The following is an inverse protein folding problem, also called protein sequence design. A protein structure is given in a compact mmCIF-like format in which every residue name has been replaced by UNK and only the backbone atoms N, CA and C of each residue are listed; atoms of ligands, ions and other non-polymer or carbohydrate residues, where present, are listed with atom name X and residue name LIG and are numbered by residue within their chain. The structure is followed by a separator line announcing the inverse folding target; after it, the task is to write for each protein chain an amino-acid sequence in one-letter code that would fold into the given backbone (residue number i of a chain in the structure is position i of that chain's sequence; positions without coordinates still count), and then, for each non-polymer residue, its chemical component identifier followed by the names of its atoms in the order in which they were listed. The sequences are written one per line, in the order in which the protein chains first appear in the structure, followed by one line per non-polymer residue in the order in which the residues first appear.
data_IF_119150814499
#
_entry.id   IF_119150814499
#
_cell.length_a   1.000
_cell.length_b   1.000
_cell.length_c   1.000
_cell.angle_alpha   90.00
_cell.angle_beta   90.00
_cell.angle_gamma   90.00
#
_symmetry.space_group_name_H-M   'P 1'
#
loop_
_entity.id
_entity.type
_entity.pdbx_description
1 polymer ?
#
# COMPACT_ATOMS: atom_id res chain seq x y z
N UNK A 1 10.34 -23.32 16.69
CA UNK A 1 10.99 -21.66 16.97
C UNK A 1 12.85 -21.97 17.26
N UNK A 2 12.98 -22.89 18.11
CA UNK A 2 14.85 -23.00 18.11
C UNK A 2 15.14 -23.71 16.54
N UNK A 3 14.27 -24.44 15.56
CA UNK A 3 13.91 -25.21 14.56
C UNK A 3 14.31 -23.64 13.43
N UNK A 4 13.84 -22.97 13.89
CA UNK A 4 13.92 -21.81 12.64
C UNK A 4 14.92 -21.16 12.75
N UNK A 5 15.33 -21.01 13.76
CA UNK A 5 16.66 -20.45 14.20
C UNK A 5 18.20 -21.22 13.43
N UNK A 6 17.97 -22.68 13.63
CA UNK A 6 19.14 -23.31 12.90
C UNK A 6 18.78 -23.44 11.49
N UNK A 7 17.82 -22.75 10.78
CA UNK A 7 17.52 -22.53 9.21
C UNK A 7 17.46 -21.45 9.23
N UNK A 8 18.73 -20.39 9.60
CA UNK A 8 19.27 -18.90 8.93
C UNK A 8 20.28 -19.82 7.73
N UNK A 9 20.49 -21.13 7.98
CA UNK A 9 21.21 -21.85 6.71
C UNK A 9 20.42 -21.85 6.03
N UNK A 10 19.01 -22.43 5.92
CA UNK A 10 18.30 -22.65 5.00
C UNK A 10 17.63 -21.10 4.27
N UNK A 11 17.77 -19.90 4.80
CA UNK A 11 17.39 -18.65 4.10
C UNK A 11 18.76 -18.25 3.64
N UNK A 12 20.03 -19.15 3.75
CA UNK A 12 21.26 -18.70 2.96
C UNK A 12 21.32 -19.82 1.79
N UNK A 13 20.82 -20.91 2.06
CA UNK A 13 21.27 -21.98 1.43
C UNK A 13 20.54 -21.99 -0.01
N UNK A 14 18.67 -22.30 0.20
CA UNK A 14 17.51 -22.01 -0.38
C UNK A 14 17.46 -20.48 -0.90
N UNK A 15 17.22 -19.37 -0.26
CA UNK A 15 16.70 -18.62 -0.62
C UNK A 15 17.70 -17.39 -1.02
N UNK A 16 18.60 -17.03 -0.87
CA UNK A 16 19.90 -16.51 -1.23
C UNK A 16 20.27 -16.78 -2.92
N UNK A 17 20.66 -17.90 -3.10
CA UNK A 17 20.99 -18.18 -4.63
C UNK A 17 19.68 -18.28 -5.22
N UNK A 18 18.13 -18.21 -4.69
CA UNK A 18 17.28 -18.15 -5.90
C UNK A 18 16.73 -16.79 -5.89
N UNK A 19 17.36 -15.83 -4.87
CA UNK A 19 17.20 -13.98 -5.01
C UNK A 19 17.76 -13.52 -6.02
N UNK A 20 19.41 -14.12 -5.98
CA UNK A 20 20.58 -13.84 -6.95
C UNK A 20 21.11 -14.83 -7.48
N UNK A 21 20.14 -15.28 -8.90
CA UNK A 21 20.32 -16.10 -9.78
C UNK A 21 21.66 -15.82 -10.13
N UNK A 22 22.86 -16.92 -10.41
CA UNK A 22 24.06 -16.72 -11.89
C UNK A 22 24.86 -15.76 -11.32
N UNK A 23 25.15 -14.52 -10.53
CA UNK A 23 25.87 -13.50 -10.61
C UNK A 23 27.07 -13.90 -9.25
N UNK A 24 28.23 -13.24 -9.85
CA UNK A 24 29.45 -13.50 -8.92
C UNK A 24 29.33 -12.69 -7.79
N UNK A 25 28.77 -11.53 -8.73
CA UNK A 25 28.91 -9.98 -7.91
C UNK A 25 27.70 -10.11 -6.44
N UNK A 26 28.60 -9.46 -5.22
CA UNK A 26 27.74 -9.26 -4.29
C UNK A 26 27.99 -10.59 -3.56
N UNK A 27 28.65 -11.57 -3.43
CA UNK A 27 28.52 -13.14 -2.89
C UNK A 27 30.13 -12.81 -2.33
N UNK A 28 30.79 -11.83 -2.02
CA UNK A 28 32.35 -11.36 -0.95
C UNK A 28 31.50 -11.68 -0.01
N UNK A 29 32.01 -12.79 0.73
CA UNK A 29 32.01 -12.51 2.40
C UNK A 29 33.18 -11.57 3.03
N UNK A 30 32.31 -10.99 3.61
CA UNK A 30 33.59 -9.74 4.49
C UNK A 30 32.94 -10.11 5.77
N UNK A 31 33.66 -9.15 6.81
CA UNK A 31 33.20 -8.95 8.03
C UNK A 31 32.25 -7.56 8.11
N UNK A 32 30.59 -7.73 8.64
CA UNK A 32 30.08 -6.96 8.46
C UNK A 32 29.46 -6.63 9.64
N UNK A 33 28.55 -5.37 9.79
CA UNK A 33 27.82 -5.10 11.01
C UNK A 33 26.65 -5.39 11.04
N UNK A 34 25.63 -5.98 10.31
CA UNK A 34 24.30 -6.56 9.94
C UNK A 34 23.58 -5.27 10.88
N UNK A 35 23.77 -4.52 11.82
CA UNK A 35 23.12 -3.66 12.10
C UNK A 35 23.33 -2.59 12.44
N UNK A 36 23.96 -1.38 11.56
CA UNK A 36 24.12 -0.49 11.62
C UNK A 36 22.94 0.39 11.02
N UNK A 37 22.56 0.51 11.97
CA UNK A 37 21.04 2.15 12.09
C UNK A 37 21.85 3.52 12.34
N UNK A 38 21.19 4.51 12.08
CA UNK A 38 21.78 5.62 12.60
C UNK A 38 22.10 5.78 14.28
N UNK A 39 21.06 5.04 14.95
CA UNK A 39 21.38 4.95 16.56
C UNK A 39 23.06 4.93 16.52
N UNK A 40 23.27 3.79 16.04
CA UNK A 40 24.38 3.19 15.77
C UNK A 40 25.35 3.90 15.59
N UNK A 41 25.36 5.11 15.15
CA UNK A 41 26.73 5.99 14.19
C UNK A 41 26.71 7.00 15.61
N UNK A 42 27.70 7.02 16.22
CA UNK A 42 27.95 8.45 17.31
C UNK A 42 28.97 9.55 16.32
N UNK A 43 28.09 10.72 16.30
CA UNK A 43 28.80 11.89 16.14
C UNK A 43 29.35 12.84 17.09
N UNK A 44 30.66 13.16 17.71
CA UNK A 44 31.65 13.73 18.58
C UNK A 44 31.85 14.91 17.92
N UNK A 45 30.71 15.93 18.12
CA UNK A 45 31.10 17.28 17.66
C UNK A 45 31.84 17.99 17.95
N UNK A 46 32.63 17.36 19.56
CA UNK A 46 34.14 18.56 20.07
C UNK A 46 35.08 17.64 19.19
N UNK A 47 35.22 16.52 18.98
CA UNK A 47 36.17 15.59 18.68
C UNK A 47 36.58 15.72 17.20
N UNK A 48 35.30 15.74 16.34
CA UNK A 48 34.99 15.74 14.98
C UNK A 48 35.18 14.22 14.77
N UNK A 49 35.15 13.02 15.38
CA UNK A 49 35.15 12.25 15.09
C UNK A 49 33.57 10.85 15.38
N UNK A 50 33.86 10.09 13.66
CA UNK A 50 32.72 8.94 14.11
C UNK A 50 32.91 7.77 14.86
N UNK A 51 32.25 7.22 15.67
CA UNK A 51 32.61 5.81 16.44
C UNK A 51 30.75 4.86 15.93
N UNK A 52 31.46 3.88 15.73
CA UNK A 52 29.97 2.99 15.54
C UNK A 52 29.95 2.01 16.82
N UNK A 53 28.95 1.84 17.06
CA UNK A 53 28.83 0.99 18.55
C UNK A 53 27.56 -0.04 18.25
N UNK A 54 27.34 -1.08 18.92
CA UNK A 54 26.76 -2.22 19.05
C UNK A 54 26.81 -3.43 17.61
N UNK A 55 27.96 -3.87 18.31
CA UNK A 55 28.64 -4.73 17.24
C UNK A 55 28.03 -6.32 17.45
N UNK A 56 27.11 -6.75 18.24
CA UNK A 56 26.41 -7.76 18.58
C UNK A 56 26.03 -8.68 17.75
N UNK A 57 25.57 -8.22 16.82
CA UNK A 57 25.06 -8.88 15.17
C UNK A 57 26.63 -9.02 13.98
N UNK A 58 27.78 -8.53 14.63
CA UNK A 58 28.82 -8.93 13.70
C UNK A 58 28.88 -9.72 13.49
N UNK A 59 29.17 -10.64 12.06
CA UNK A 59 29.56 -11.88 11.79
C UNK A 59 29.61 -11.36 10.19
N UNK A 60 30.81 -12.70 9.46
CA UNK A 60 31.11 -12.50 8.21
C UNK A 60 29.67 -12.98 7.48
N UNK A 61 29.35 -12.45 6.87
CA UNK A 61 28.11 -12.11 5.24
C UNK A 61 28.01 -11.75 4.71
N UNK A 62 27.58 -11.25 3.43
CA UNK A 62 27.78 -10.74 1.83
C UNK A 62 27.61 -9.35 2.50
N UNK A 63 28.98 -8.51 1.38
CA UNK A 63 28.97 -7.43 1.90
C UNK A 63 27.35 -6.51 1.00
N UNK A 64 26.89 -6.98 0.16
CA UNK A 64 25.76 -6.49 -0.22
C UNK A 64 24.51 -6.59 0.69
N UNK A 65 24.31 -7.49 1.12
CA UNK A 65 23.50 -7.34 2.18
C UNK A 65 23.39 -6.40 3.03
N UNK A 66 25.12 -6.34 3.86
CA UNK A 66 25.00 -5.38 4.83
C UNK A 66 24.64 -3.59 4.32
N UNK A 67 24.87 -3.64 3.07
CA UNK A 67 24.51 -1.85 2.32
C UNK A 67 23.16 -2.21 2.63
N UNK A 68 22.61 -3.11 2.15
CA UNK A 68 21.06 -3.02 1.93
C UNK A 68 20.26 -3.02 2.59
N UNK A 69 20.64 -3.57 4.40
CA UNK A 69 20.17 -3.57 5.51
C UNK A 69 20.47 -2.16 6.16
N UNK A 70 21.81 -1.73 5.87
CA UNK A 70 21.86 0.02 6.28
C UNK A 70 21.11 0.71 5.68
N UNK A 71 20.74 0.77 4.15
CA UNK A 71 19.84 1.62 3.25
C UNK A 71 17.99 0.86 4.26
N UNK A 72 17.63 -0.01 4.78
CA UNK A 72 16.90 -0.86 5.07
C UNK A 72 16.14 0.71 6.61
N UNK A 73 17.26 0.29 7.49
CA UNK A 73 17.65 1.16 8.38
C UNK A 73 17.00 2.85 8.41
N UNK A 74 17.03 3.13 6.97
CA UNK A 74 16.76 4.87 6.39
C UNK A 74 14.97 5.07 7.15
N UNK A 75 14.61 3.62 6.98
CA UNK A 75 12.93 3.87 7.42
C UNK A 75 12.92 3.99 8.92
N UNK A 76 14.07 3.99 9.89
CA UNK A 76 14.05 3.81 11.08
C UNK A 76 13.25 2.77 12.09
N UNK A 77 12.97 2.32 13.12
CA UNK A 77 12.76 1.21 13.87
C UNK A 77 11.51 1.35 14.65
N UNK A 78 10.92 2.76 15.26
CA UNK A 78 9.64 3.06 16.30
C UNK A 78 8.95 3.81 15.31
N UNK A 79 8.97 4.31 14.14
CA UNK A 79 7.95 5.14 13.13
C UNK A 79 8.25 4.48 11.61
N UNK A 80 8.51 3.50 11.00
CA UNK A 80 9.27 2.65 10.37
C UNK A 80 8.35 3.93 8.91
N UNK A 81 9.23 5.08 8.36
CA UNK A 81 8.61 5.38 7.15
C UNK A 81 9.82 4.47 6.28
N UNK A 82 9.12 3.94 5.19
CA UNK A 82 9.33 3.27 3.83
C UNK A 82 10.27 4.21 3.01
N UNK A 83 9.23 5.39 3.04
CA UNK A 83 9.62 6.26 1.60
C UNK A 83 11.03 7.01 1.94
N UNK A 84 11.38 6.74 3.28
CA UNK A 84 13.02 7.30 3.14
C UNK A 84 14.02 6.14 2.79
N UNK A 85 13.68 5.08 2.46
CA UNK A 85 14.52 4.55 1.61
C UNK A 85 15.21 4.97 0.41
N UNK A 86 16.70 5.23 0.13
CA UNK A 86 17.42 5.60 -0.45
C UNK A 86 17.05 5.53 -2.01
N UNK A 87 16.48 6.49 -2.46
CA UNK A 87 16.57 6.18 -4.48
C UNK A 87 17.96 6.05 -4.88
N UNK A 88 17.31 5.12 -6.15
CA UNK A 88 18.70 4.53 -6.80
C UNK A 88 19.73 5.69 -7.34
N UNK A 89 19.56 6.93 -7.33
CA UNK A 89 20.82 7.58 -7.47
C UNK A 89 21.30 8.35 -6.25
N UNK A 90 20.96 8.23 -5.10
CA UNK A 90 21.13 8.21 -3.49
C UNK A 90 22.23 6.85 -3.51
N UNK A 91 21.47 5.96 -3.56
CA UNK A 91 22.27 4.60 -4.00
C UNK A 91 23.59 4.59 -4.14
N UNK A 92 23.36 4.96 -5.50
CA UNK A 92 24.83 4.94 -6.55
C UNK A 92 25.65 6.10 -5.91
N UNK A 93 25.04 7.40 -5.14
CA UNK A 93 25.92 7.98 -4.57
C UNK A 93 26.66 7.72 -3.67
N UNK A 94 25.88 7.22 -2.83
CA UNK A 94 26.46 6.39 -1.50
C UNK A 94 27.79 5.29 -1.51
N UNK A 95 27.08 4.68 -2.87
CA UNK A 95 28.32 3.31 -3.37
C UNK A 95 29.50 3.90 -3.84
N UNK A 96 29.30 4.95 -4.81
CA UNK A 96 30.74 5.92 -4.94
C UNK A 96 31.93 6.20 -3.78
N UNK A 97 31.19 6.48 -2.86
CA UNK A 97 31.96 6.61 -1.66
C UNK A 97 32.65 5.20 -1.00
N UNK A 98 31.52 4.64 -0.61
CA UNK A 98 31.88 3.35 -0.25
C UNK A 98 32.86 2.12 -0.93
N UNK A 99 32.90 2.05 -2.00
CA UNK A 99 33.84 1.95 -2.90
C UNK A 99 35.07 2.38 -3.01
N UNK A 100 34.78 3.54 -3.68
CA UNK A 100 36.05 4.57 -3.33
C UNK A 100 36.76 4.11 -1.79
N UNK A 101 36.14 4.25 -0.19
CA UNK A 101 37.31 4.53 0.39
C UNK A 101 37.41 2.10 0.66
N UNK A 102 37.04 1.80 -0.24
CA UNK A 102 37.10 0.00 -0.08
C UNK A 102 38.16 -0.06 -0.90
N UNK A 103 38.51 1.04 -2.11
CA UNK A 103 39.39 0.63 -3.41
C UNK A 103 38.81 -0.37 -4.16
N UNK A 104 37.50 -0.43 -4.23
CA UNK A 104 36.47 -1.42 -5.23
C UNK A 104 36.14 -1.02 -6.66
N UNK A 105 36.26 -1.36 -7.31
CA UNK A 105 35.75 -1.41 -9.21
C UNK A 105 34.56 -0.62 -9.11
N UNK A 106 34.63 0.87 -9.30
CA UNK A 106 33.28 2.03 -9.39
C UNK A 106 32.73 1.65 -10.69
N UNK A 107 33.30 1.28 -11.87
CA UNK A 107 32.44 0.77 -13.11
C UNK A 107 31.05 0.13 -12.83
N UNK A 108 30.60 -0.62 -11.88
CA UNK A 108 29.89 -2.07 -11.64
C UNK A 108 28.64 -0.64 -11.17
N UNK A 109 28.89 0.30 -10.34
CA UNK A 109 28.06 1.23 -10.35
C UNK A 109 27.01 1.45 -11.27
N UNK A 110 25.61 1.08 -11.54
CA UNK A 110 24.65 1.11 -12.71
C UNK A 110 23.08 0.75 -11.95
N UNK A 111 22.38 0.88 -12.50
CA UNK A 111 20.82 0.51 -12.19
C UNK A 111 20.63 -1.39 -11.72
N UNK A 112 21.78 -1.71 -12.61
CA UNK A 112 21.40 -3.19 -12.17
C UNK A 112 22.23 -3.83 -10.98
N UNK A 113 22.87 -3.23 -10.52
CA UNK A 113 23.59 -3.09 -8.78
C UNK A 113 22.66 -3.00 -7.80
N UNK A 114 22.18 -1.68 -8.00
CA UNK A 114 20.62 -1.41 -7.43
C UNK A 114 19.79 -1.93 -7.22
N UNK A 115 19.50 -2.41 -8.30
CA UNK A 115 18.30 -3.47 -8.13
C UNK A 115 18.58 -5.06 -7.29
N UNK A 116 19.78 -5.27 -7.80
CA UNK A 116 20.57 -6.43 -6.43
C UNK A 116 20.62 -6.10 -5.38
N UNK A 117 20.80 -4.64 -4.88
CA UNK A 117 20.87 -4.34 -3.52
C UNK A 117 19.18 -4.27 -2.99
N UNK A 118 18.32 -4.30 -4.14
CA UNK A 118 16.88 -4.16 -3.73
C UNK A 118 16.30 -5.47 -2.93
N UNK A 119 16.65 -6.31 -3.90
CA UNK A 119 17.03 -7.71 -3.73
C UNK A 119 17.08 -8.28 -2.11
N UNK A 120 18.36 -7.58 -1.93
CA UNK A 120 18.94 -7.85 -0.59
C UNK A 120 18.23 -7.17 0.54
N UNK A 121 17.34 -5.92 0.28
CA UNK A 121 16.77 -5.55 1.36
C UNK A 121 15.57 -6.16 1.52
N UNK A 122 14.89 -7.34 0.49
CA UNK A 122 13.70 -7.84 0.63
C UNK A 122 13.91 -8.98 1.70
N UNK A 123 15.49 -9.64 1.79
CA UNK A 123 16.12 -10.42 2.94
C UNK A 123 16.10 -9.35 4.31
N UNK A 124 16.89 -8.93 4.32
CA UNK A 124 16.69 -7.68 5.55
C UNK A 124 15.69 -7.92 6.13
N UNK A 125 14.34 -7.13 5.46
CA UNK A 125 13.10 -7.17 5.71
C UNK A 125 12.82 -8.63 6.27
N UNK A 126 12.47 -9.95 5.79
CA UNK A 126 12.53 -10.85 5.98
C UNK A 126 13.45 -11.42 7.11
N UNK A 127 14.71 -11.43 7.57
CA UNK A 127 15.47 -11.26 9.00
C UNK A 127 14.90 -11.14 10.00
N UNK A 128 14.60 -9.39 10.21
CA UNK A 128 13.95 -8.38 10.65
C UNK A 128 12.53 -8.90 11.40
N UNK A 129 11.92 -9.09 10.16
CA UNK A 129 10.26 -9.86 10.55
C UNK A 129 10.63 -11.43 11.50
N UNK A 130 11.82 -12.35 11.10
CA UNK A 130 11.62 -13.08 12.05
C UNK A 130 11.89 -13.38 13.20
N UNK A 131 13.30 -12.34 13.49
CA UNK A 131 13.86 -11.55 14.56
C UNK A 131 12.78 -11.43 15.40
N UNK A 132 11.35 -10.44 14.76
CA UNK A 132 10.47 -9.37 16.19
C UNK A 132 9.40 -10.61 16.22
N UNK A 133 8.65 -11.65 15.62
CA UNK A 133 8.44 -12.74 15.64
C UNK A 133 9.20 -13.44 16.37
N UNK A 134 10.44 -13.96 16.61
CA UNK A 134 10.65 -14.61 17.57
C UNK A 134 10.67 -13.54 19.46
N UNK A 135 11.65 -12.45 19.23
CA UNK A 135 11.15 -11.83 19.89
C UNK A 135 10.28 -11.32 21.26
N UNK A 136 8.69 -11.46 20.45
CA UNK A 136 7.57 -11.24 20.62
C UNK A 136 7.38 -12.10 21.93
N UNK A 137 7.64 -13.68 21.66
CA UNK A 137 7.58 -14.21 22.84
C UNK A 137 8.44 -14.79 23.89
N UNK A 138 9.88 -13.81 23.41
CA UNK A 138 11.51 -13.77 23.98
C UNK A 138 11.27 -12.96 25.34
N UNK A 139 11.61 -11.85 24.45
CA UNK A 139 12.08 -10.45 25.03
C UNK A 139 11.03 -9.86 25.82
N UNK A 140 11.61 -9.34 26.95
CA UNK A 140 10.75 -8.08 28.61
C UNK A 140 11.53 -7.05 27.99
N UNK A 141 11.29 -6.67 27.20
CA UNK A 141 11.58 -5.11 26.38
C UNK A 141 9.98 -5.00 25.87
N UNK A 142 9.47 -3.96 26.14
CA UNK A 142 8.04 -2.79 26.30
C UNK A 142 8.26 -1.96 24.97
N UNK A 143 8.70 -3.41 23.80
CA UNK A 143 8.52 -2.97 22.57
C UNK A 143 7.44 -3.46 21.42
N UNK A 144 6.70 -3.52 20.73
CA UNK A 144 5.39 -3.63 19.90
C UNK A 144 6.02 -4.78 18.70
N UNK A 145 7.03 -6.03 19.04
CA UNK A 145 7.36 -6.54 18.14
C UNK A 145 6.42 -7.50 17.07
N UNK A 146 5.46 -7.60 17.30
CA UNK A 146 4.69 -8.49 16.41
C UNK A 146 4.12 -6.98 15.26
N UNK A 147 3.97 -6.22 16.22
CA UNK A 147 3.92 -4.94 14.81
C UNK A 147 4.91 -4.83 14.06
N UNK A 148 6.09 -4.65 14.27
CA UNK A 148 7.14 -4.13 13.96
C UNK A 148 7.79 -5.56 12.90
N UNK A 149 7.19 -6.39 13.35
CA UNK A 149 7.18 -7.77 12.38
C UNK A 149 6.26 -7.36 11.32
N UNK A 150 5.22 -7.41 11.53
CA UNK A 150 4.45 -7.26 10.17
C UNK A 150 4.60 -5.92 9.35
N UNK A 151 5.51 -4.73 10.11
CA UNK A 151 5.88 -3.97 9.02
C UNK A 151 6.72 -4.28 8.03
N UNK A 152 8.11 -4.86 8.54
CA UNK A 152 9.43 -5.55 7.79
C UNK A 152 8.34 -6.77 6.96
N UNK A 153 7.51 -7.16 7.10
CA UNK A 153 6.67 -8.47 5.73
C UNK A 153 5.76 -7.41 5.03
N UNK A 154 5.28 -6.25 5.48
CA UNK A 154 4.05 -5.62 4.85
C UNK A 154 4.36 -5.28 3.39
N UNK A 155 4.33 -6.27 2.44
CA UNK A 155 4.26 -5.47 1.03
C UNK A 155 2.83 -4.60 0.91
N UNK A 156 2.68 -3.18 0.02
CA UNK A 156 2.19 -2.63 -0.51
C UNK A 156 1.63 -3.48 -1.51
N UNK A 157 1.66 -4.34 -2.10
CA UNK A 157 1.13 -5.04 -3.36
C UNK A 157 1.07 -6.64 -2.62
N UNK A 158 -0.13 -7.00 -2.58
CA UNK A 158 -0.25 -8.08 -2.29
C UNK A 158 -1.21 -9.01 -3.75
N UNK A 159 -0.21 -10.27 -4.14
CA UNK A 159 -1.06 -10.95 -5.30
C UNK A 159 -1.27 -12.19 -4.87
N UNK A 160 -2.64 -12.47 -4.99
CA UNK A 160 -3.36 -13.79 -4.65
C UNK A 160 -3.37 -14.58 -5.44
N UNK A 161 -3.34 -15.59 -5.40
CA UNK A 161 -3.81 -17.17 -6.52
C UNK A 161 -4.99 -17.03 -7.72
N UNK A 162 -5.69 -16.71 -6.47
CA UNK A 162 -7.06 -16.56 -6.78
C UNK A 162 -8.06 -15.49 -6.27
N UNK A 163 -9.33 -15.35 -6.79
CA UNK A 163 -10.45 -14.32 -6.42
C UNK A 163 -10.92 -14.37 -5.02
N UNK A 164 -11.31 -15.60 -4.68
CA UNK A 164 -11.36 -16.36 -3.20
C UNK A 164 -10.64 -15.55 -1.87
N UNK A 165 -8.75 -16.02 -2.01
CA UNK A 165 -7.73 -15.61 -1.28
C UNK A 165 -8.16 -14.49 -1.40
N UNK A 166 -7.68 -13.33 -2.58
CA UNK A 166 -8.03 -12.31 -3.25
C UNK A 166 -9.04 -11.78 -1.86
N UNK A 167 -10.04 -12.37 -1.54
CA UNK A 167 -11.70 -11.51 -0.86
C UNK A 167 -11.53 -11.67 0.51
N UNK A 168 -10.76 -12.83 0.70
CA UNK A 168 -10.00 -13.05 2.32
C UNK A 168 -9.37 -12.04 2.80
N UNK A 169 -8.21 -12.06 2.03
CA UNK A 169 -7.04 -11.48 2.24
C UNK A 169 -7.79 -9.82 2.90
N UNK A 170 -8.45 -9.48 1.77
CA UNK A 170 -9.20 -7.79 1.74
C UNK A 170 -10.09 -7.78 2.88
N UNK A 171 -10.74 -8.83 3.31
CA UNK A 171 -11.75 -9.16 4.45
C UNK A 171 -10.97 -8.74 5.75
N UNK A 172 -9.81 -9.91 5.87
CA UNK A 172 -9.00 -9.26 6.94
C UNK A 172 -8.25 -8.66 7.49
N UNK A 173 -7.55 -7.53 6.32
CA UNK A 173 -7.19 -6.35 6.90
C UNK A 173 -8.19 -5.59 7.15
N UNK A 174 -9.77 -5.50 5.89
CA UNK A 174 -10.93 -4.77 6.61
C UNK A 174 -10.85 -4.66 7.98
N UNK A 175 -11.01 -6.06 8.37
CA UNK A 175 -11.27 -6.48 9.71
C UNK A 175 -10.45 -5.77 10.89
N UNK A 176 -8.96 -5.71 10.71
CA UNK A 176 -8.18 -5.51 11.22
C UNK A 176 -7.87 -4.10 11.38
N UNK A 177 -7.95 -3.28 10.22
CA UNK A 177 -7.65 -1.91 10.31
C UNK A 177 -8.97 -1.18 10.98
N UNK A 178 -10.47 -1.57 10.96
CA UNK A 178 -12.03 -1.49 11.20
C UNK A 178 -11.66 -1.77 13.40
N UNK A 179 -11.40 -2.52 13.71
CA UNK A 179 -11.08 -3.48 14.78
C UNK A 179 -9.84 -2.28 15.97
N UNK A 180 -9.11 -1.93 14.88
CA UNK A 180 -7.76 -0.90 15.69
C UNK A 180 -8.72 0.36 15.70
N UNK A 181 -9.24 1.09 14.59
CA UNK A 181 -9.94 1.82 14.61
C UNK A 181 -11.01 2.24 15.65
N UNK A 182 -11.49 1.33 16.20
CA UNK A 182 -12.61 1.28 16.88
C UNK A 182 -12.38 1.79 18.29
N UNK A 183 -11.30 1.68 18.63
CA UNK A 183 -10.55 1.67 20.19
C UNK A 183 -10.21 3.77 19.85
N UNK A 184 -10.28 4.41 18.99
CA UNK A 184 -10.00 5.51 19.18
C UNK A 184 -11.31 6.77 18.40
N UNK A 185 -12.13 5.90 17.19
CA UNK A 185 -13.53 6.42 16.55
C UNK A 185 -14.36 6.24 16.63
N UNK A 186 -15.40 6.89 17.58
CA UNK A 186 -17.18 6.51 17.71
C UNK A 186 -17.61 5.56 16.16
N UNK A 187 -17.01 6.55 14.77
CA UNK A 187 -17.39 6.53 13.68
C UNK A 187 -16.47 5.69 12.30
N UNK A 188 -16.98 4.96 12.18
CA UNK A 188 -15.54 4.70 10.91
C UNK A 188 -16.25 4.76 9.49
N UNK A 189 -15.63 5.14 8.27
CA UNK A 189 -16.02 6.02 7.34
C UNK A 189 -15.24 5.15 6.11
N UNK A 190 -16.56 5.07 5.62
CA UNK A 190 -15.76 3.62 4.04
C UNK A 190 -16.28 3.76 2.89
N UNK A 191 -15.66 4.56 1.80
CA UNK A 191 -16.14 4.61 1.03
C UNK A 191 -15.59 3.35 -0.58
N UNK A 192 -16.48 3.36 -0.87
CA UNK A 192 -16.94 2.30 -2.15
C UNK A 192 -16.48 2.45 -3.62
N UNK A 193 -15.96 1.45 -4.43
CA UNK A 193 -16.26 2.20 -5.63
C UNK A 193 -16.95 1.08 -6.12
N UNK A 194 -17.28 1.15 -7.68
CA UNK A 194 -18.29 0.18 -8.19
C UNK A 194 -17.46 -0.88 -8.99
N UNK A 195 -18.20 -1.45 -10.36
CA UNK A 195 -17.36 -2.56 -11.18
C UNK A 195 -17.30 -3.86 -10.31
N UNK A 196 -16.24 -4.63 -10.64
CA UNK A 196 -15.84 -5.52 -10.47
C UNK A 196 -15.51 -6.04 -8.58
N UNK A 197 -15.25 -4.74 -7.98
CA UNK A 197 -14.83 -4.42 -6.48
C UNK A 197 -16.30 -4.98 -6.34
N UNK A 198 -17.48 -4.92 -6.35
CA UNK A 198 -18.60 -5.27 -5.69
C UNK A 198 -18.91 -6.66 -5.65
N UNK A 199 -18.54 -7.39 -6.56
CA UNK A 199 -18.68 -9.19 -6.68
C UNK A 199 -17.71 -9.74 -5.66
N UNK A 200 -16.41 -8.86 -5.36
CA UNK A 200 -15.57 -9.50 -4.89
C UNK A 200 -15.77 -9.02 -3.28
N UNK A 201 -16.28 -7.89 -3.06
CA UNK A 201 -16.86 -7.36 -1.45
C UNK A 201 -18.04 -8.17 -0.83
N UNK A 202 -18.82 -8.97 -2.29
CA UNK A 202 -20.28 -9.51 -1.60
C UNK A 202 -19.55 -11.04 -1.47
N UNK A 203 -18.53 -11.84 -1.67
CA UNK A 203 -18.36 -13.01 -1.27
C UNK A 203 -17.74 -12.61 0.37
N UNK A 204 -16.74 -11.82 0.82
CA UNK A 204 -16.84 -11.77 2.45
C UNK A 204 -17.32 -11.30 2.92
N UNK A 205 -17.62 -9.43 2.94
CA UNK A 205 -18.55 -8.63 3.57
C UNK A 205 -19.04 -9.19 5.01
N UNK A 206 -20.28 -9.83 4.15
CA UNK A 206 -20.92 -10.66 5.27
C UNK A 206 -20.92 -11.19 6.09
N UNK A 207 -19.37 -12.04 6.15
CA UNK A 207 -18.82 -12.72 6.95
C UNK A 207 -18.11 -12.04 8.08
N UNK A 208 -17.72 -10.64 8.05
CA UNK A 208 -17.26 -10.03 8.87
C UNK A 208 -17.15 -9.26 10.19
N UNK A 209 -16.98 -9.17 11.18
CA UNK A 209 -17.77 -9.08 12.46
C UNK A 209 -17.48 -7.53 12.83
N UNK A 210 -18.21 -6.68 11.97
CA UNK A 210 -17.86 -5.63 11.96
C UNK A 210 -18.89 -5.19 12.60
N UNK A 211 -18.47 -3.44 13.51
CA UNK A 211 -19.27 -3.06 14.94
C UNK A 211 -20.62 -1.98 13.60
N UNK A 212 -21.23 -2.75 12.97
CA UNK A 212 -22.34 -2.27 11.88
C UNK A 212 -22.86 -0.83 12.26
N UNK A 213 -23.33 -0.87 13.60
CA UNK A 213 -24.47 0.49 13.59
C UNK A 213 -23.07 1.77 14.01
N UNK A 214 -21.40 1.41 14.46
CA UNK A 214 -20.58 2.65 13.89
C UNK A 214 -20.00 2.43 12.24
N UNK A 215 -20.23 2.04 11.19
CA UNK A 215 -19.75 1.86 10.10
C UNK A 215 -20.59 2.78 9.45
N UNK A 216 -20.13 3.93 8.12
CA UNK A 216 -20.52 4.46 7.14
C UNK A 216 -20.53 4.31 5.90
N UNK A 217 -21.25 3.73 4.99
CA UNK A 217 -20.67 3.62 3.53
C UNK A 217 -20.88 4.83 2.87
N UNK A 218 -19.90 5.52 1.84
CA UNK A 218 -19.98 6.56 1.22
C UNK A 218 -19.65 5.85 -0.13
N UNK A 219 -19.66 6.38 -1.16
CA UNK A 219 -19.81 5.94 -2.93
C UNK A 219 -18.14 7.06 -3.01
N UNK A 220 -17.64 6.58 -4.07
CA UNK A 220 -16.27 7.35 -4.86
C UNK A 220 -16.83 8.56 -6.17
N UNK A 221 -17.77 7.63 -6.20
CA UNK A 221 -18.50 7.38 -7.47
C UNK A 221 -19.96 7.31 -7.98
N UNK A 222 -20.53 7.99 -8.45
CA UNK A 222 -22.22 7.47 -8.82
C UNK A 222 -22.65 8.08 -10.43
N UNK A 223 -23.07 7.08 -11.03
CA UNK A 223 -23.60 7.21 -12.67
C UNK A 223 -25.02 8.08 -12.12
N UNK A 224 -25.48 9.05 -12.84
CA UNK A 224 -26.18 9.95 -12.78
C UNK A 224 -27.64 9.28 -13.70
N UNK A 225 -27.71 8.07 -12.96
CA UNK A 225 -29.11 7.53 -13.63
C UNK A 225 -29.79 7.03 -12.15
N UNK A 226 -31.08 6.64 -12.50
CA UNK A 226 -32.06 5.88 -11.53
C UNK A 226 -31.19 4.79 -11.03
N UNK A 227 -31.61 4.50 -9.13
CA UNK A 227 -31.17 3.94 -8.69
C UNK A 227 -31.48 1.67 -9.23
N UNK A 228 -32.39 2.16 -9.77
CA UNK A 228 -33.14 0.68 -10.96
C UNK A 228 -32.21 0.45 -11.72
N UNK A 229 -31.34 1.10 -11.90
CA UNK A 229 -30.35 0.80 -13.23
C UNK A 229 -29.57 0.34 -12.98
N UNK A 230 -28.72 -1.17 -13.52
CA UNK A 230 -27.61 -1.86 -13.50
C UNK A 230 -26.39 -1.15 -13.51
N UNK A 231 -26.57 0.24 -13.82
CA UNK A 231 -25.22 1.13 -14.14
C UNK A 231 -25.04 2.20 -12.83
N UNK A 232 -25.99 1.81 -11.90
CA UNK A 232 -25.58 2.58 -10.75
C UNK A 232 -25.52 1.65 -9.44
N UNK A 233 -23.66 1.98 -8.93
CA UNK A 233 -23.19 1.73 -7.84
C UNK A 233 -23.71 1.66 -6.64
N UNK A 234 -24.42 2.39 -6.11
CA UNK A 234 -25.55 2.20 -5.00
C UNK A 234 -26.55 1.28 -5.20
N UNK A 235 -27.05 1.18 -6.33
CA UNK A 235 -28.36 0.27 -6.81
C UNK A 235 -27.36 -1.16 -6.76
N UNK A 236 -26.10 -1.30 -7.44
CA UNK A 236 -25.67 -2.72 -7.16
C UNK A 236 -25.27 -3.28 -5.89
N UNK A 237 -24.70 -2.22 -4.82
CA UNK A 237 -24.69 -2.55 -3.94
C UNK A 237 -25.79 -2.82 -2.68
N UNK A 238 -26.90 -2.18 -2.73
CA UNK A 238 -28.24 -2.22 -2.51
C UNK A 238 -28.51 -3.39 -2.97
N UNK A 239 -28.89 -3.92 -3.81
CA UNK A 239 -29.60 -5.00 -4.19
C UNK A 239 -28.45 -6.43 -4.00
N UNK A 240 -27.29 -6.30 -4.10
CA UNK A 240 -26.11 -7.17 -4.06
C UNK A 240 -25.64 -7.72 -2.38
N UNK A 241 -25.24 -6.47 -1.72
CA UNK A 241 -24.24 -6.45 -0.47
C UNK A 241 -25.73 -5.94 0.44
N UNK A 242 -26.01 -4.69 0.72
CA UNK A 242 -26.00 -4.06 1.73
C UNK A 242 -27.55 -5.16 2.56
N UNK A 243 -28.40 -5.40 1.62
CA UNK A 243 -29.48 -6.14 2.06
C UNK A 243 -29.14 -7.58 2.71
N UNK A 244 -28.12 -7.68 3.30
CA UNK A 244 -27.88 -9.15 3.31
C UNK A 244 -27.00 -8.93 5.31
N UNK A 245 -26.84 -7.20 4.87
CA UNK A 245 -25.99 -7.00 6.47
C UNK A 245 -26.98 -6.60 7.43
N UNK A 246 -27.01 -6.31 8.99
CA UNK A 246 -27.65 -5.62 9.72
C UNK A 246 -27.50 -4.67 10.06
N UNK A 247 -27.33 -3.78 8.90
CA UNK A 247 -27.47 -2.09 8.83
C UNK A 247 -28.62 -1.38 8.68
N UNK A 248 -29.03 -0.29 8.78
CA UNK A 248 -30.21 0.81 8.45
C UNK A 248 -29.56 1.83 7.10
N UNK A 249 -30.51 2.44 6.62
CA UNK A 249 -30.18 3.32 5.63
C UNK A 249 -29.44 4.70 6.46
N UNK A 250 -29.52 4.77 7.50
CA UNK A 250 -28.48 5.64 8.30
C UNK A 250 -27.12 5.25 8.09
N UNK A 251 -26.49 3.64 8.13
CA UNK A 251 -25.74 3.85 7.30
C UNK A 251 -25.09 3.89 6.22
N UNK A 252 -25.71 4.72 5.53
CA UNK A 252 -25.14 4.78 3.40
C UNK A 252 -25.49 5.77 3.69
N UNK A 253 -24.43 6.50 2.73
CA UNK A 253 -24.26 7.72 2.46
C UNK A 253 -24.50 8.02 0.92
N UNK A 254 -25.77 8.27 0.40
CA UNK A 254 -25.87 7.93 -1.30
C UNK A 254 -25.58 9.54 -2.14
N UNK A 255 -25.06 9.34 -3.32
CA UNK A 255 -25.16 10.01 -3.83
C UNK A 255 -26.58 10.17 -4.91
N UNK A 256 -27.48 11.46 -4.92
CA UNK A 256 -28.96 10.96 -5.16
C UNK A 256 -29.02 12.01 -6.36
N UNK A 257 -29.56 10.42 -7.52
CA UNK A 257 -29.72 10.81 -8.72
C UNK A 257 -31.07 11.20 -9.01
N UNK A 258 -32.03 11.46 -7.89
CA UNK A 258 -33.35 12.53 -8.59
C UNK A 258 -33.25 13.94 -8.39
N UNK A 259 -31.85 14.50 -8.14
CA UNK A 259 -32.13 15.77 -8.15
C UNK A 259 -31.85 16.37 -9.33
N UNK A 260 -32.11 17.31 -10.20
CA UNK A 260 -32.55 18.02 -11.18
C UNK A 260 -31.11 17.72 -12.21
N UNK A 261 -30.08 17.86 -11.86
CA UNK A 261 -28.77 17.63 -12.50
C UNK A 261 -27.34 16.76 -11.63
N UNK A 262 -26.93 16.61 -12.39
CA UNK A 262 -25.28 15.87 -11.72
C UNK A 262 -24.63 17.09 -11.21
N UNK A 263 -24.67 18.39 -11.75
CA UNK A 263 -24.15 19.56 -10.68
C UNK A 263 -25.02 19.80 -9.39
N UNK A 264 -26.18 19.60 -9.45
CA UNK A 264 -26.79 19.59 -7.72
C UNK A 264 -27.05 18.00 -7.27
N UNK A 265 -26.15 16.91 -8.15
CA UNK A 265 -26.26 15.56 -7.35
C UNK A 265 -24.73 15.95 -5.82
N UNK A 266 -23.83 16.40 -7.28
CA UNK A 266 -22.42 16.73 -6.35
C UNK A 266 -22.76 17.93 -5.37
N UNK A 267 -22.98 19.07 -5.64
CA UNK A 267 -23.39 19.91 -4.03
C UNK A 267 -23.83 19.07 -3.08
N UNK A 268 -24.79 18.35 -3.36
CA UNK A 268 -25.79 18.07 -2.02
C UNK A 268 -24.40 17.00 -1.81
N UNK A 269 -24.05 15.86 -2.11
CA UNK A 269 -23.20 14.63 -1.81
C UNK A 269 -21.80 15.62 -1.10
N UNK A 270 -21.31 16.83 -1.70
CA UNK A 270 -20.52 17.51 -1.31
C UNK A 270 -21.14 18.09 0.22
N UNK A 271 -22.11 18.87 0.61
CA UNK A 271 -22.67 19.62 1.91
C UNK A 271 -22.89 18.06 2.32
N UNK A 272 -23.17 16.47 2.32
CA UNK A 272 -23.28 15.62 2.50
C UNK A 272 -22.00 15.20 3.42
N UNK A 273 -21.06 15.16 2.70
CA UNK A 273 -19.67 15.15 3.09
C UNK A 273 -18.97 16.08 4.38
N UNK A 274 -19.30 17.42 3.99
CA UNK A 274 -19.09 18.66 5.06
C UNK A 274 -19.26 18.65 5.87
N UNK A 275 -20.66 17.82 6.32
CA UNK A 275 -21.50 17.91 7.77
C UNK A 275 -21.01 16.85 7.91
N UNK A 276 -20.12 15.77 7.86
CA UNK A 276 -20.01 14.69 8.30
C UNK A 276 -18.25 14.75 8.86
N UNK A 277 -17.72 15.21 8.19
CA UNK A 277 -16.05 15.68 7.89
C UNK A 277 -15.62 16.70 9.03
N UNK A 278 -15.96 16.52 10.44
CA UNK A 278 -15.87 17.47 11.34
C UNK A 278 -14.48 17.54 12.48
N UNK A 279 -13.65 18.56 12.24
CA UNK A 279 -12.07 18.26 12.53
C UNK A 279 -12.15 17.77 14.21
N UNK A 280 -11.29 16.85 14.65
CA UNK A 280 -9.94 16.64 13.93
C UNK A 280 -10.04 15.62 12.19
N UNK A 281 -11.32 14.98 12.40
CA UNK A 281 -11.37 14.15 11.39
C UNK A 281 -12.31 14.40 10.23
N UNK A 282 -11.52 14.73 9.60
CA UNK A 282 -11.81 15.75 7.91
C UNK A 282 -11.69 14.69 6.70
N UNK A 283 -11.09 13.46 6.90
CA UNK A 283 -10.97 13.13 5.48
C UNK A 283 -11.88 11.29 5.92
N UNK A 284 -11.78 10.03 4.85
CA UNK A 284 -12.47 9.28 4.98
C UNK A 284 -11.20 8.34 5.94
N UNK A 285 -11.84 7.46 6.57
CA UNK A 285 -11.02 6.53 7.56
C UNK A 285 -10.32 5.50 6.23
N UNK A 286 -11.06 4.90 5.10
CA UNK A 286 -10.86 3.63 4.37
C UNK A 286 -11.75 3.92 3.34
N UNK A 287 -10.81 3.75 1.98
CA UNK A 287 -11.21 3.88 0.46
C UNK A 287 -11.02 2.55 -0.11
N UNK A 288 -11.80 2.10 -0.95
CA UNK A 288 -11.85 0.95 -1.63
C UNK A 288 -11.63 1.58 -2.94
N UNK A 289 -11.03 0.93 -3.96
CA UNK A 289 -10.46 1.19 -5.03
C UNK A 289 -10.60 -0.04 -6.13
N UNK A 290 -11.33 0.75 -7.52
CA UNK A 290 -10.89 -0.38 -8.25
C UNK A 290 -10.30 0.51 -9.72
N UNK A 291 -9.66 -0.32 -10.22
CA UNK A 291 -9.07 0.34 -11.82
C UNK A 291 -10.14 -0.15 -13.30
N UNK A 292 -10.03 0.91 -13.94
CA UNK A 292 -10.78 0.29 -15.24
C UNK A 292 -9.18 0.08 -16.28
N UNK A 293 -9.06 -0.42 -17.21
CA UNK A 293 -7.95 -1.25 -18.13
C UNK A 293 -7.56 0.35 -18.80
N UNK A 294 -7.55 1.54 -18.39
CA UNK A 294 -7.69 2.60 -18.69
C UNK A 294 -6.53 3.22 -17.49
N UNK A 295 -6.38 2.61 -16.12
CA UNK A 295 -5.97 3.01 -15.01
C UNK A 295 -6.57 4.54 -14.45
N UNK A 296 -7.94 4.78 -14.63
CA UNK A 296 -9.12 5.50 -14.26
C UNK A 296 -9.02 4.88 -12.85
N UNK A 297 -9.86 5.75 -11.75
CA UNK A 297 -10.68 5.09 -10.89
C UNK A 297 -11.70 5.92 -10.40
N UNK A 298 -12.48 5.79 -9.80
CA UNK A 298 -13.82 6.59 -9.47
C UNK A 298 -14.31 7.07 -10.91
N UNK A 299 -14.50 8.51 -11.14
CA UNK A 299 -14.85 8.51 -12.37
C UNK A 299 -14.03 9.53 -12.73
N UNK A 300 -12.68 9.50 -11.98
CA UNK A 300 -11.70 10.03 -13.00
C UNK A 300 -10.58 9.38 -13.63
N UNK A 301 -10.59 9.95 -15.19
CA UNK A 301 -10.06 9.44 -16.35
C UNK A 301 -9.15 10.17 -16.79
N UNK A 302 -7.88 9.47 -17.30
CA UNK A 302 -7.16 10.09 -17.93
C UNK A 302 -6.94 10.93 -18.91
N UNK A 303 -6.35 12.31 -18.47
CA UNK A 303 -6.00 13.22 -19.79
C UNK A 303 -8.17 13.70 -19.37
N UNK A 304 -8.78 13.86 -18.51
CA UNK A 304 -10.14 14.82 -18.41
C UNK A 304 -10.03 15.52 -17.49
N UNK A 305 -9.90 16.70 -17.99
CA UNK A 305 -10.15 18.09 -17.19
C UNK A 305 -10.40 17.48 -15.85
N UNK A 306 -11.44 17.06 -15.27
CA UNK A 306 -12.13 16.93 -14.34
C UNK A 306 -10.90 16.40 -13.14
N UNK A 307 -9.79 15.48 -13.63
CA UNK A 307 -8.92 14.57 -13.14
C UNK A 307 -8.13 15.93 -11.89
N UNK A 308 -7.92 17.21 -12.85
CA UNK A 308 -7.09 18.49 -12.02
C UNK A 308 -8.08 19.19 -10.94
N UNK A 309 -9.53 18.68 -10.89
CA UNK A 309 -10.36 19.93 -10.07
C UNK A 309 -10.06 19.17 -8.46
N UNK A 310 -9.30 20.68 -8.00
CA UNK A 310 -8.69 20.54 -6.59
C UNK A 310 -9.65 21.44 -5.14
N UNK A 311 -10.30 21.83 -6.12
CA UNK A 311 -10.97 22.65 -5.14
C UNK A 311 -12.47 21.87 -4.83
N UNK A 312 -12.69 21.68 -3.54
CA UNK A 312 -13.82 21.07 -3.05
C UNK A 312 -13.52 19.48 -2.50
N UNK A 313 -14.71 18.37 -2.23
CA UNK A 313 -14.18 17.00 -1.94
C UNK A 313 -15.19 16.39 -2.69
N UNK A 314 -16.26 16.97 -4.12
CA UNK A 314 -16.85 16.61 -4.90
C UNK A 314 -17.06 17.27 -5.96
N UNK A 315 -17.07 16.73 -7.01
CA UNK A 315 -16.90 17.43 -8.53
C UNK A 315 -18.29 16.11 -9.14
N UNK A 316 -17.98 17.06 -10.79
CA UNK A 316 -19.44 16.33 -11.67
C UNK A 316 -18.69 16.17 -12.97
N UNK A 317 -18.97 14.99 -13.82
CA UNK A 317 -18.43 14.75 -15.25
C UNK A 317 -19.63 14.90 -16.36
N UNK A 318 -19.66 15.51 -17.04
CA UNK A 318 -21.00 15.62 -18.40
C UNK A 318 -20.23 15.05 -19.24
N UNK A 319 -19.27 14.43 -19.44
CA UNK A 319 -18.90 13.76 -20.81
C UNK A 319 -17.75 12.55 -20.79
N UNK A 320 -18.00 11.74 -19.48
CA UNK A 320 -17.48 10.51 -19.65
C UNK A 320 -17.00 10.31 -20.81
N UNK A 321 -16.01 9.67 -20.65
CA UNK A 321 -14.90 8.63 -22.01
C UNK A 321 -16.27 7.58 -22.02
N UNK A 322 -16.58 6.97 -21.06
CA UNK A 322 -17.44 5.68 -21.32
C UNK A 322 -18.75 5.71 -20.55
N UNK A 323 -19.71 5.50 -21.44
CA UNK A 323 -20.84 5.43 -20.95
C UNK A 323 -21.18 4.91 -19.14
N UNK A 324 -22.58 5.26 -18.95
CA UNK A 324 -23.10 6.43 -19.05
C UNK A 324 -22.12 7.58 -19.03
N UNK A 325 -22.29 9.08 -19.43
CA UNK A 325 -21.56 10.54 -19.69
C UNK A 325 -21.53 10.98 -18.58
N UNK A 326 -22.82 10.93 -17.95
CA UNK A 326 -23.10 12.24 -16.75
C UNK A 326 -22.73 11.41 -15.14
N UNK A 327 -21.48 11.51 -14.33
CA UNK A 327 -21.51 11.46 -13.07
C UNK A 327 -21.07 12.12 -12.05
N UNK A 328 -20.98 12.01 -10.77
CA UNK A 328 -20.49 12.45 -9.88
C UNK A 328 -19.54 11.63 -9.46
N UNK A 329 -18.71 12.48 -8.78
CA UNK A 329 -17.43 11.64 -8.60
C UNK A 329 -15.97 12.22 -7.41
N UNK A 330 -15.90 11.77 -6.25
CA UNK A 330 -14.95 12.30 -5.50
C UNK A 330 -13.52 13.02 -6.29
N UNK A 331 -13.00 13.96 -5.82
CA UNK A 331 -11.52 14.36 -6.00
C UNK A 331 -10.70 13.70 -6.28
N UNK A 332 -9.36 13.95 -7.06
CA UNK A 332 -8.26 13.07 -6.34
C UNK A 332 -8.17 13.37 -5.06
N UNK A 333 -8.00 14.43 -5.23
CA UNK A 333 -7.85 14.99 -3.62
C UNK A 333 -8.50 14.11 -2.44
N UNK A 334 -9.52 14.21 -2.56
CA UNK A 334 -10.77 13.41 -1.55
C UNK A 334 -10.31 12.08 -1.22
N UNK A 335 -9.54 11.63 -2.56
CA UNK A 335 -9.27 10.44 -2.15
C UNK A 335 -8.06 9.66 -1.87
N UNK A 336 -6.85 10.99 -1.84
CA UNK A 336 -6.00 10.99 -1.69
C UNK A 336 -5.45 11.27 -0.22
N UNK A 337 -6.20 11.82 0.46
CA UNK A 337 -6.56 12.13 2.23
C UNK A 337 -6.83 11.18 2.55
N UNK A 338 -7.56 9.73 1.98
CA UNK A 338 -8.60 9.08 2.92
C UNK A 338 -6.98 8.31 3.87
N UNK A 339 -7.20 7.97 5.14
CA UNK A 339 -6.32 6.99 5.72
C UNK A 339 -5.75 5.61 5.38
N UNK A 340 -6.56 5.17 4.58
CA UNK A 340 -6.24 3.98 3.84
C UNK A 340 -6.81 3.47 2.62
N UNK A 341 -5.91 3.47 1.78
CA UNK A 341 -6.32 3.81 0.42
C UNK A 341 -6.19 2.39 0.46
N UNK A 342 -7.35 1.39 -0.36
CA UNK A 342 -6.76 -0.01 -0.89
C UNK A 342 -7.36 -0.18 -2.35
N UNK A 343 -6.36 -0.64 -3.16
CA UNK A 343 -6.81 -0.74 -4.42
C UNK A 343 -7.27 -2.33 -4.61
N UNK A 344 -8.03 -2.35 -4.91
CA UNK A 344 -8.50 -4.05 -5.82
C UNK A 344 -8.67 -4.75 -6.88
N UNK A 345 -7.60 -4.49 -7.43
CA UNK A 345 -7.60 -4.99 -8.94
C UNK A 345 -7.72 -6.33 -9.46
N UNK A 346 -8.44 -6.82 -10.10
CA UNK A 346 -8.78 -8.09 -10.81
C UNK A 346 -8.96 -8.31 -12.22
N UNK A 347 -8.42 -9.03 -12.85
CA UNK A 347 -8.37 -9.27 -14.35
C UNK A 347 -7.01 -8.83 -15.13
N UNK A 348 -6.87 -9.70 -16.17
CA UNK A 348 -5.51 -9.51 -17.28
C UNK A 348 -5.59 -8.09 -17.87
N UNK A 349 -6.89 -7.83 -18.43
CA UNK A 349 -7.06 -6.56 -19.07
C UNK A 349 -6.56 -5.49 -18.33
N UNK A 350 -6.12 -5.29 -16.97
CA UNK A 350 -5.15 -4.32 -16.54
C UNK A 350 -3.82 -4.38 -16.04
N UNK A 351 -3.71 -5.71 -16.90
CA UNK A 351 -2.00 -5.72 -15.98
C UNK A 351 -0.97 -5.03 -16.36
N UNK A 352 -0.91 -4.51 -17.82
CA UNK A 352 -0.40 -3.22 -18.35
C UNK A 352 -0.19 -2.21 -17.71
N UNK A 353 -1.44 -1.98 -17.15
CA UNK A 353 -1.30 -0.68 -16.22
C UNK A 353 -0.81 -0.65 -15.12
N UNK A 354 -1.19 -1.73 -13.86
CA UNK A 354 -0.62 -2.40 -13.19
C UNK A 354 1.11 -1.97 -13.05
N UNK A 355 1.31 -2.84 -14.09
CA UNK A 355 3.03 -2.79 -14.15
C UNK A 355 3.33 -1.30 -14.18
N UNK A 356 2.80 -0.37 -15.30
CA UNK A 356 3.28 0.47 -15.35
C UNK A 356 2.92 1.74 -14.15
N UNK A 357 2.53 1.38 -13.32
CA UNK A 357 1.84 1.84 -12.03
C UNK A 357 3.04 1.46 -11.08
N UNK A 358 2.84 0.15 -10.97
CA UNK A 358 3.73 -0.35 -9.57
C UNK A 358 5.43 -0.10 -9.79
N UNK A 359 5.65 -0.54 -11.13
CA UNK A 359 7.16 -0.63 -11.49
C UNK A 359 8.09 0.20 -11.98
N UNK A 360 7.03 0.99 -13.04
CA UNK A 360 7.67 1.89 -14.06
C UNK A 360 7.52 3.33 -13.28
N UNK A 361 6.92 3.21 -11.95
CA UNK A 361 6.25 3.96 -11.31
C UNK A 361 5.76 5.80 -12.68
N UNK A 362 5.15 4.99 -13.28
CA UNK A 362 3.93 6.14 -14.53
C UNK A 362 3.18 6.96 -13.35
N UNK A 363 3.04 8.00 -12.73
CA UNK A 363 1.80 8.74 -12.53
C UNK A 363 1.19 9.54 -13.46
N UNK A 364 0.87 8.83 -14.70
CA UNK A 364 -0.02 9.58 -15.73
C UNK A 364 -1.38 9.10 -15.26
N UNK A 365 -1.47 7.73 -14.63
CA UNK A 365 -2.78 7.43 -14.67
C UNK A 365 -3.67 7.95 -13.10
N UNK A 366 -4.78 8.07 -13.40
CA UNK A 366 -5.57 8.47 -12.12
C UNK A 366 -4.94 7.87 -10.90
N UNK A 367 -5.46 6.64 -10.69
CA UNK A 367 -5.32 5.92 -9.73
C UNK A 367 -3.49 5.70 -9.25
N UNK A 368 -2.31 6.30 -10.04
CA UNK A 368 -1.31 5.85 -10.16
C UNK A 368 -0.91 7.23 -9.05
N UNK A 369 -1.65 8.40 -8.93
CA UNK A 369 -1.41 9.49 -8.97
C UNK A 369 -1.57 9.13 -7.07
N UNK A 370 -2.25 8.35 -6.63
CA UNK A 370 -2.75 8.32 -5.68
C UNK A 370 -1.37 7.59 -4.82
N UNK A 371 -1.00 8.38 -3.74
CA UNK A 371 0.18 8.03 -2.72
C UNK A 371 0.14 7.08 -1.40
N UNK A 372 1.09 6.13 -1.16
CA UNK A 372 0.14 5.13 0.15
C UNK A 372 -0.61 4.28 -0.04
N UNK A 373 -0.86 3.86 -1.31
CA UNK A 373 -1.84 2.83 -1.90
C UNK A 373 -1.47 1.49 -1.87
N UNK A 374 -2.32 0.51 -1.18
CA UNK A 374 -2.48 -0.50 -0.96
C UNK A 374 -3.14 -1.50 -2.10
N UNK A 375 -2.25 -2.08 -2.95
CA UNK A 375 -2.79 -2.96 -3.74
C UNK A 375 -2.93 -4.81 -2.98
N UNK A 376 -4.11 -4.71 -4.02
CA UNK A 376 -4.54 -6.43 -3.93
C UNK A 376 -5.01 -6.85 -5.29
N UNK A 377 -4.04 -7.67 -5.70
CA UNK A 377 -4.12 -7.75 -7.41
C UNK A 377 -4.45 -9.39 -7.22
N UNK A 378 -5.24 -10.19 -8.32
CA UNK A 378 -5.45 -11.23 -8.72
C UNK A 378 -4.25 -12.08 -9.60
N UNK A 379 -3.49 -12.97 -10.08
CA UNK A 379 -2.62 -13.04 -10.83
C UNK A 379 -2.90 -12.79 -12.12
N UNK A 380 -3.99 -12.54 -12.75
CA UNK A 380 -4.52 -12.23 -14.11
C UNK A 380 -3.42 -10.53 -14.03
N UNK A 381 -4.32 -9.53 -12.93
CA UNK A 381 -3.82 -8.24 -12.87
C UNK A 381 -2.18 -8.15 -12.54
N UNK A 382 -1.80 -8.92 -12.10
CA UNK A 382 -0.71 -9.13 -11.39
C UNK A 382 0.70 -10.12 -12.90
N UNK A 383 -0.17 -10.35 -13.82
CA UNK A 383 0.44 -11.21 -14.98
C UNK A 383 1.66 -10.39 -15.85
N UNK A 384 2.07 -9.41 -15.64
CA UNK A 384 3.08 -8.51 -16.48
C UNK A 384 4.10 -7.84 -15.04
N UNK A 385 3.87 -7.99 -14.36
CA UNK A 385 4.87 -7.96 -12.91
C UNK A 385 6.58 -8.45 -13.03
N UNK A 386 7.20 -7.89 -12.96
CA UNK A 386 8.44 -8.46 -12.83
C UNK A 386 9.12 -8.60 -11.58
N UNK A 387 8.63 -8.16 -10.85
CA UNK A 387 8.70 -8.08 -9.49
C UNK A 387 7.83 -9.07 -8.71
N UNK A 388 8.04 -10.39 -9.06
CA UNK A 388 7.61 -11.61 -8.45
C UNK A 388 9.31 -12.71 -7.84
#
# INVERSE_FOLDING_TARGET
ISSIISDIDTIEEVILPKLVPNGELGKDLVYCHNDLLVKNIIYDKKSETISFIDFEYTRLNYYLFDIANHFVEYAGVDDADFNLYPTHDEQKRWLKIYFDERQMNKQIINDDLCYIIDKFSALAHLMWGLWALVQSGLSQIDFDYLNYAKEMSSSNVNICDDNKLLSEKVGYYLEEIVLKMMNEKQLITIGLSGGSLIDLLVSIVPYLQFPWSRIRFFFLDERFVPFTSDESTYGNYQSKLFRQLPITEKNIIKIDPTLKSVEECALDYQNKLQQLFIQPDNSFDIVLLGMGPDGHTASLFPNHPVLNINNGLVTYVKDSPKPPPERVTLTLNTINEAKYKIAVITGETKSTVVKQIIEDKNRTYPIGQLENLIWYLDKAAASKLEII
#
